data_IF_249724507492
#
_entry.id   IF_249724507492
#
_cell.length_a   1.000
_cell.length_b   1.000
_cell.length_c   1.000
_cell.angle_alpha   90.00
_cell.angle_beta   90.00
_cell.angle_gamma   90.00
#
_symmetry.space_group_name_H-M   'P 1'
#
loop_
_entity.id
_entity.type
_entity.pdbx_description
1 polymer ?
#
# COMPACT_ATOMS: atom_id res chain seq x y z
N UNK A 1 3.83 -9.52 11.23
CA UNK A 1 2.35 -9.04 11.64
C UNK A 1 2.43 -8.43 12.66
N UNK A 2 2.32 -7.21 13.18
CA UNK A 2 2.98 -6.77 14.31
C UNK A 2 1.54 -6.27 15.32
N UNK A 3 1.70 -6.60 16.61
CA UNK A 3 0.58 -6.05 17.05
C UNK A 3 0.23 -4.78 17.13
N UNK A 4 -0.98 -4.20 17.48
CA UNK A 4 -1.72 -3.21 17.55
C UNK A 4 -0.76 -2.17 18.68
N UNK A 5 -0.11 -1.04 18.39
CA UNK A 5 0.87 -0.07 19.54
C UNK A 5 2.21 -0.21 19.42
N UNK A 6 2.71 -0.83 18.24
CA UNK A 6 4.33 -1.01 18.22
C UNK A 6 4.71 -0.17 17.06
N UNK A 7 4.17 0.73 17.19
CA UNK A 7 4.73 2.16 16.38
C UNK A 7 5.06 1.51 14.21
N UNK A 8 4.08 0.86 13.74
CA UNK A 8 4.69 0.86 12.51
C UNK A 8 4.61 2.27 11.86
N UNK A 9 3.92 3.05 12.10
CA UNK A 9 4.25 4.68 11.56
C UNK A 9 5.69 5.12 12.25
N UNK A 10 6.65 4.57 12.93
CA UNK A 10 7.81 4.81 13.04
C UNK A 10 8.64 4.14 12.56
N UNK A 11 8.55 3.03 12.29
CA UNK A 11 8.92 1.73 11.90
C UNK A 11 8.88 2.26 10.03
N UNK A 12 8.10 2.86 9.51
CA UNK A 12 7.63 3.50 8.30
C UNK A 12 8.33 4.39 7.82
N UNK A 13 8.98 5.09 9.12
CA UNK A 13 9.55 6.79 9.04
C UNK A 13 11.16 6.05 8.97
N UNK A 14 11.71 5.28 9.96
CA UNK A 14 12.94 4.49 9.91
C UNK A 14 13.17 3.72 9.13
N UNK A 15 12.68 3.00 7.70
CA UNK A 15 12.83 3.12 6.72
C UNK A 15 12.73 3.54 5.48
N UNK A 16 11.84 5.00 5.19
CA UNK A 16 11.80 6.19 4.22
C UNK A 16 13.43 6.83 4.40
N UNK A 17 13.53 7.11 5.94
CA UNK A 17 15.19 7.75 6.14
C UNK A 17 15.92 6.95 6.16
N UNK A 18 15.85 6.07 6.48
CA UNK A 18 17.41 4.91 5.91
C UNK A 18 17.47 4.77 4.48
N UNK A 19 16.61 4.38 3.81
CA UNK A 19 16.32 4.57 2.07
C UNK A 19 16.82 5.85 1.35
N UNK A 20 16.59 7.17 2.14
CA UNK A 20 17.20 8.70 2.11
C UNK A 20 18.38 8.29 2.06
N UNK A 21 19.10 8.69 3.15
CA UNK A 21 20.43 8.81 4.01
C UNK A 21 21.11 7.63 3.27
N UNK A 22 20.52 6.93 3.23
CA UNK A 22 21.68 5.50 3.47
C UNK A 22 22.03 4.87 2.28
N UNK A 23 20.90 4.92 1.51
CA UNK A 23 20.96 4.28 0.35
C UNK A 23 20.76 5.59 -1.33
N UNK A 24 20.70 6.36 -0.49
CA UNK A 24 20.71 7.86 -1.41
C UNK A 24 19.71 7.91 -2.45
N UNK A 25 18.31 7.10 -1.67
CA UNK A 25 17.09 6.98 -2.45
C UNK A 25 15.87 7.98 -2.29
N UNK A 26 15.83 8.82 -2.86
CA UNK A 26 15.50 10.48 -2.62
C UNK A 26 13.94 10.12 -3.19
N UNK A 27 13.50 9.17 -2.65
CA UNK A 27 11.97 8.90 -3.44
C UNK A 27 11.84 9.01 -5.05
N UNK A 28 10.43 9.47 -5.27
CA UNK A 28 9.57 9.82 -4.19
C UNK A 28 9.11 8.34 -3.86
N UNK A 29 8.42 8.88 -2.45
CA UNK A 29 7.70 7.81 -1.91
C UNK A 29 6.22 7.86 -1.42
N UNK A 30 5.45 7.23 -1.92
CA UNK A 30 4.28 7.21 -1.81
C UNK A 30 3.42 6.38 -0.34
N UNK A 31 3.01 7.30 0.46
CA UNK A 31 2.56 6.70 2.42
C UNK A 31 1.05 6.85 1.88
N UNK A 32 0.31 6.19 2.15
CA UNK A 32 -1.09 6.15 2.41
C UNK A 32 -1.17 5.56 3.03
N UNK A 33 -2.24 6.38 4.01
CA UNK A 33 -2.96 6.08 5.76
C UNK A 33 -4.08 6.22 5.82
N UNK A 34 -4.66 5.69 6.92
CA UNK A 34 -6.26 6.34 7.37
C UNK A 34 -6.38 8.03 7.32
N UNK A 35 -7.27 8.50 7.68
CA UNK A 35 -7.40 10.13 8.26
C UNK A 35 -7.06 10.60 9.09
N UNK A 36 -6.99 9.71 10.29
CA UNK A 36 -6.66 9.79 11.64
C UNK A 36 -5.06 9.58 12.01
N UNK A 37 -4.11 8.89 10.92
CA UNK A 37 -2.87 8.68 10.90
C UNK A 37 -1.90 10.03 10.03
N UNK A 38 -2.84 11.16 8.97
CA UNK A 38 -1.88 11.85 8.56
C UNK A 38 -1.30 12.53 9.14
N UNK A 39 -2.35 13.13 10.52
CA UNK A 39 -1.75 14.19 11.59
C UNK A 39 -0.31 13.50 12.23
N UNK A 40 0.22 12.18 12.60
CA UNK A 40 1.03 11.40 13.15
C UNK A 40 2.40 11.71 12.12
N UNK A 41 1.86 11.13 10.86
CA UNK A 41 2.95 11.20 9.73
C UNK A 41 3.39 12.62 9.25
N UNK A 42 2.65 13.84 9.73
CA UNK A 42 3.20 15.27 9.29
C UNK A 42 4.64 15.53 10.29
N UNK A 43 4.59 15.02 11.52
CA UNK A 43 5.73 14.95 12.27
C UNK A 43 6.83 14.64 11.74
N UNK A 44 6.94 14.11 10.44
CA UNK A 44 8.39 13.52 9.60
C UNK A 44 8.82 15.43 9.07
N UNK A 45 9.86 15.71 10.11
CA UNK A 45 10.34 17.18 9.86
C UNK A 45 11.67 16.70 8.56
N UNK A 46 11.54 15.77 7.82
CA UNK A 46 12.79 15.81 7.64
C UNK A 46 12.60 16.11 5.49
N UNK A 47 12.29 17.10 5.17
CA UNK A 47 12.87 18.05 3.93
C UNK A 47 11.50 17.54 2.73
N UNK A 48 10.11 16.59 4.02
CA UNK A 48 9.49 16.25 3.13
C UNK A 48 8.28 16.94 3.00
N UNK A 49 7.93 17.43 1.56
CA UNK A 49 6.71 17.92 1.18
C UNK A 49 5.86 17.24 1.15
N UNK A 50 5.36 17.34 2.42
CA UNK A 50 4.25 16.71 3.14
C UNK A 50 2.42 17.08 2.73
N UNK A 51 2.61 16.61 1.57
CA UNK A 51 1.27 17.01 0.65
C UNK A 51 -0.21 16.26 1.23
N UNK A 52 -0.74 16.94 2.78
CA UNK A 52 -2.04 16.51 2.61
C UNK A 52 -3.26 17.62 2.06
N UNK A 53 -3.75 16.85 1.92
CA UNK A 53 -4.84 17.73 0.86
C UNK A 53 -5.75 18.81 1.61
N UNK A 54 -5.42 19.05 2.99
CA UNK A 54 -6.17 20.03 3.32
C UNK A 54 -5.88 21.25 2.99
N UNK A 55 -5.27 21.57 1.52
CA UNK A 55 -4.81 22.94 1.15
C UNK A 55 -4.53 22.76 -0.59
N UNK A 56 -5.67 22.70 -1.28
CA UNK A 56 -5.47 22.29 -2.88
C UNK A 56 -4.16 23.55 -3.40
N UNK A 57 -3.46 24.32 -2.46
CA UNK A 57 -2.74 25.22 -2.76
C UNK A 57 -1.30 24.11 -3.57
N UNK A 58 -1.51 22.35 -3.00
CA UNK A 58 -0.07 21.94 -3.17
C UNK A 58 -0.07 21.56 -4.47
N UNK A 59 -1.17 21.47 -5.37
CA UNK A 59 -1.38 21.04 -7.12
C UNK A 59 -0.47 21.32 -7.65
N UNK A 60 -0.33 22.55 -8.06
CA UNK A 60 1.09 23.30 -8.64
C UNK A 60 2.27 22.59 -8.21
N UNK A 61 2.64 22.34 -7.19
CA UNK A 61 3.95 21.63 -6.36
C UNK A 61 3.98 20.65 -6.17
N UNK A 62 3.13 19.63 -6.82
CA UNK A 62 2.47 17.81 -7.04
C UNK A 62 3.34 18.30 -8.11
N UNK A 63 2.55 18.82 -9.23
CA UNK A 63 2.83 19.45 -10.47
C UNK A 63 4.62 19.45 -10.90
N UNK A 64 4.69 20.18 -10.02
CA UNK A 64 6.86 20.28 -10.25
C UNK A 64 7.04 19.17 -9.79
N UNK A 65 6.76 17.96 -9.57
CA UNK A 65 7.71 17.26 -8.71
C UNK A 65 8.52 16.61 -8.26
N UNK A 66 8.54 18.36 -7.55
CA UNK A 66 9.33 18.31 -6.63
C UNK A 66 8.98 18.34 -4.75
N UNK A 67 9.26 16.68 -5.05
CA UNK A 67 8.98 16.29 -3.16
C UNK A 67 9.06 14.93 -3.60
N UNK A 68 9.88 14.66 -2.17
CA UNK A 68 10.39 13.40 -1.87
C UNK A 68 9.64 12.22 -0.99
N UNK A 69 8.41 13.00 -0.31
CA UNK A 69 7.40 11.88 -0.22
C UNK A 69 5.84 12.78 -0.18
N UNK A 70 4.94 11.71 -0.48
CA UNK A 70 3.63 11.93 -1.01
C UNK A 70 2.93 11.47 0.37
N UNK A 71 2.01 12.31 1.25
CA UNK A 71 1.29 11.51 2.36
C UNK A 71 0.15 11.65 1.83
N UNK A 72 -0.91 10.66 1.96
CA UNK A 72 -2.61 10.62 1.22
C UNK A 72 -3.33 9.74 1.92
N UNK A 73 -4.59 9.75 2.13
CA UNK A 73 -5.79 8.39 2.13
C UNK A 73 -6.50 7.77 1.07
N UNK A 74 -6.72 6.93 1.43
CA UNK A 74 -7.43 5.89 0.72
C UNK A 74 -8.30 6.46 0.13
N UNK A 75 -9.24 7.56 0.36
CA UNK A 75 -10.22 8.38 -0.30
C UNK A 75 -9.80 9.17 -1.62
N UNK A 76 -8.94 9.20 -0.91
CA UNK A 76 -8.09 10.60 -1.91
C UNK A 76 -7.33 9.89 -3.57
N UNK A 77 -6.66 9.14 -2.75
CA UNK A 77 -6.04 7.91 -4.18
C UNK A 77 -6.73 7.97 -4.96
N UNK A 78 -8.03 7.07 -4.37
CA UNK A 78 -9.20 7.00 -5.40
C UNK A 78 -9.86 8.03 -6.55
N UNK A 79 -10.71 9.32 -5.17
CA UNK A 79 -10.76 10.68 -5.99
C UNK A 79 -10.54 11.22 -7.00
N UNK A 80 -8.44 11.41 -6.71
CA UNK A 80 -8.31 12.51 -7.58
C UNK A 80 -7.39 11.38 -8.51
N UNK A 81 -7.37 10.27 -8.82
CA UNK A 81 -6.38 9.43 -9.26
C UNK A 81 -5.90 9.86 -10.58
N UNK A 82 -6.91 10.72 -11.35
CA UNK A 82 -6.43 11.14 -12.73
C UNK A 82 -4.86 12.09 -12.83
N UNK A 83 -5.19 12.82 -11.00
CA UNK A 83 -4.04 14.08 -11.02
C UNK A 83 -2.71 13.51 -10.47
N UNK A 84 -2.66 12.58 -9.55
CA UNK A 84 -2.11 11.53 -8.56
C UNK A 84 -1.24 10.81 -9.56
N UNK A 85 -1.61 9.99 -10.30
CA UNK A 85 -1.68 8.96 -11.36
C UNK A 85 -0.15 9.66 -12.54
N UNK A 86 -1.13 10.74 -12.64
CA UNK A 86 0.04 11.43 -13.82
C UNK A 86 1.21 12.05 -12.46
N UNK A 87 1.04 12.13 -11.68
CA UNK A 87 2.42 12.63 -10.66
C UNK A 87 3.36 11.30 -10.48
N UNK A 88 2.27 10.13 -9.75
CA UNK A 88 3.17 8.91 -9.11
C UNK A 88 3.45 7.98 -10.50
N UNK A 89 2.55 8.39 -11.60
CA UNK A 89 3.27 6.99 -12.11
C UNK A 89 4.55 7.04 -12.84
N UNK A 90 5.10 8.43 -12.89
CA UNK A 90 6.70 8.46 -13.66
C UNK A 90 7.53 8.01 -12.56
N UNK A 91 7.41 8.13 -11.33
CA UNK A 91 8.35 8.60 -10.72
C UNK A 91 8.61 7.26 -8.70
N UNK A 92 6.98 7.20 -8.85
CA UNK A 92 6.93 6.65 -7.59
C UNK A 92 7.92 4.95 -7.67
N UNK A 93 9.36 5.10 -6.66
CA UNK A 93 9.85 4.09 -5.95
C UNK A 93 9.50 3.01 -5.12
N UNK A 94 8.84 3.48 -4.44
CA UNK A 94 8.15 2.63 -2.94
C UNK A 94 6.30 3.31 -2.84
N UNK A 95 5.89 2.15 -2.67
CA UNK A 95 4.39 2.44 -2.26
C UNK A 95 4.09 1.81 -0.69
N UNK A 96 3.67 2.59 0.03
CA UNK A 96 3.42 2.27 1.69
C UNK A 96 1.96 2.27 2.26
N UNK A 97 1.37 1.09 2.39
CA UNK A 97 -0.17 1.18 3.09
C UNK A 97 -0.16 0.61 4.29
N UNK A 98 -0.63 1.46 5.09
CA UNK A 98 -0.93 1.50 6.91
C UNK A 98 -2.42 1.10 6.97
N UNK A 99 -2.53 -0.11 7.93
CA UNK A 99 -3.69 -0.54 8.23
C UNK A 99 -4.16 -1.21 7.23
N UNK A 100 -3.34 -2.22 6.64
CA UNK A 100 -3.64 -3.17 5.28
C UNK A 100 -4.69 -4.01 5.11
N UNK A 101 -5.38 -4.13 6.82
CA UNK A 101 -6.53 -5.09 7.18
C UNK A 101 -8.25 -4.17 6.24
N UNK A 102 -7.46 -3.19 5.79
CA UNK A 102 -9.08 -2.44 4.70
C UNK A 102 -8.64 -2.97 3.51
N UNK A 103 -7.30 -3.29 2.78
CA UNK A 103 -7.07 -4.11 1.43
C UNK A 103 -7.73 -5.69 1.56
N UNK A 104 -8.35 -6.59 2.65
CA UNK A 104 -8.70 -7.52 2.39
C UNK A 104 -10.26 -8.52 1.53
N UNK A 105 -10.52 -7.09 1.30
CA UNK A 105 -11.73 -7.39 0.29
C UNK A 105 -11.30 -7.23 -0.93
N UNK A 106 -11.70 -8.89 -1.60
CA UNK A 106 -10.97 -9.31 -3.50
C UNK A 106 -11.46 -8.40 -4.28
N UNK A 107 -12.72 -7.68 -4.04
CA UNK A 107 -13.31 -6.53 -4.93
C UNK A 107 -12.87 -4.86 -4.49
N UNK A 108 -11.75 -5.35 -3.80
CA UNK A 108 -11.35 -3.72 -2.88
C UNK A 108 -11.17 -2.91 -4.22
N UNK A 109 -12.25 -1.88 -4.56
CA UNK A 109 -11.89 -0.46 -5.59
C UNK A 109 -10.70 0.05 -5.58
N UNK A 110 -9.78 0.15 -4.64
CA UNK A 110 -8.57 0.21 -4.04
C UNK A 110 -7.28 -0.48 -4.74
N UNK A 111 -7.42 -1.42 -4.28
CA UNK A 111 -6.30 -2.64 -5.42
C UNK A 111 -6.34 -2.64 -6.59
N UNK A 112 -7.69 -2.18 -7.25
CA UNK A 112 -8.26 -2.18 -8.64
C UNK A 112 -7.50 -0.34 -9.08
N UNK A 113 -7.74 0.24 -8.59
CA UNK A 113 -7.24 1.76 -8.85
C UNK A 113 -6.12 1.93 -8.77
N UNK A 114 -4.91 1.08 -8.01
CA UNK A 114 -3.82 0.95 -7.34
C UNK A 114 -2.97 0.38 -8.41
N UNK A 115 -3.57 -0.75 -8.88
CA UNK A 115 -2.89 -1.55 -10.27
C UNK A 115 -2.91 -0.96 -11.05
N UNK A 116 -4.53 -0.63 -11.86
CA UNK A 116 -4.60 0.59 -12.95
C UNK A 116 -3.37 1.43 -13.23
N UNK A 117 -4.12 2.29 -12.40
CA UNK A 117 -3.02 3.68 -12.09
C UNK A 117 -2.40 4.10 -11.21
N UNK A 118 -1.37 3.71 -11.10
CA UNK A 118 -0.24 3.79 -10.01
C UNK A 118 1.03 2.70 -10.58
N UNK A 119 2.10 3.06 -10.75
CA UNK A 119 3.47 2.46 -11.43
C UNK A 119 3.84 2.44 -9.86
N UNK A 120 4.37 1.18 -9.12
CA UNK A 120 4.69 1.30 -7.90
C UNK A 120 5.82 -0.03 -7.78
N UNK A 121 6.85 -0.13 -8.44
CA UNK A 121 7.90 -1.47 -8.37
C UNK A 121 7.97 -2.20 -6.80
N UNK A 122 7.98 -1.73 -5.72
CA UNK A 122 8.26 -1.53 -4.19
C UNK A 122 6.86 -1.48 -3.77
N UNK A 123 6.11 -2.43 -2.80
CA UNK A 123 4.74 -2.21 -2.45
C UNK A 123 5.09 -2.62 -1.55
N UNK A 124 4.56 -2.05 -0.11
CA UNK A 124 4.78 -2.44 1.68
C UNK A 124 3.47 -2.36 1.95
N UNK A 125 3.43 -3.53 2.39
CA UNK A 125 2.29 -3.52 3.29
C UNK A 125 2.11 -3.50 4.90
N UNK A 126 1.46 -2.74 5.90
CA UNK A 126 1.39 -2.94 7.13
C UNK A 126 0.43 -3.31 7.56
N UNK A 127 0.15 -4.29 8.08
CA UNK A 127 -1.35 -4.61 9.53
C UNK A 127 -1.08 -4.61 10.55
N UNK A 128 -2.05 -4.31 11.58
CA UNK A 128 -2.22 -4.89 12.71
C UNK A 128 -2.37 -5.63 12.98
N UNK A 129 -3.84 -6.21 12.09
CA UNK A 129 -4.74 -7.45 12.37
C UNK A 129 -4.26 -8.56 11.93
N UNK A 130 -4.32 -10.22 12.36
CA UNK A 130 -4.24 -11.09 12.11
C UNK A 130 -4.98 -11.04 10.48
N UNK A 131 -4.77 -11.97 9.65
CA UNK A 131 -5.38 -12.76 8.48
C UNK A 131 -6.22 -13.19 9.09
N UNK A 132 -7.36 -13.33 8.30
CA UNK A 132 -8.36 -13.82 8.69
C UNK A 132 -8.41 -15.19 7.51
N UNK A 133 -8.06 -16.50 7.94
CA UNK A 133 -7.42 -17.88 7.02
C UNK A 133 -8.75 -18.17 5.65
N UNK A 134 -8.76 -17.22 5.59
CA UNK A 134 -9.33 -16.87 3.73
C UNK A 134 -8.67 -17.04 2.49
N UNK A 135 -8.78 -17.61 1.46
CA UNK A 135 -8.10 -17.28 -0.06
C UNK A 135 -8.31 -16.65 -0.47
N UNK A 136 -9.46 -15.98 -0.73
CA UNK A 136 -9.73 -14.32 -1.22
C UNK A 136 -9.44 -13.71 -0.91
N UNK A 137 -8.97 -13.39 0.93
CA UNK A 137 -8.46 -12.22 1.33
C UNK A 137 -6.83 -12.23 1.27
N UNK A 138 -6.32 -13.25 1.50
CA UNK A 138 -4.82 -14.02 1.28
C UNK A 138 -4.59 -13.28 -0.29
N UNK A 139 -5.21 -13.92 -1.19
CA UNK A 139 -5.22 -13.22 -2.46
C UNK A 139 -5.20 -11.74 -2.41
N UNK A 140 -6.06 -11.09 -2.07
CA UNK A 140 -6.21 -9.66 -2.16
C UNK A 140 -4.83 -8.66 -2.00
N UNK A 141 -4.33 -9.12 -0.66
CA UNK A 141 -3.05 -9.11 -0.27
C UNK A 141 -1.86 -8.93 -1.49
N UNK A 142 -1.51 -10.21 -1.57
CA UNK A 142 -0.60 -10.95 -2.53
C UNK A 142 -0.92 -9.90 -3.71
N UNK A 143 -1.93 -10.07 -4.55
CA UNK A 143 -2.16 -9.29 -5.64
C UNK A 143 -1.46 -7.61 -5.29
N UNK A 144 -2.16 -7.67 -4.27
CA UNK A 144 -1.49 -6.11 -4.26
C UNK A 144 0.03 -5.60 -3.94
N UNK A 145 0.67 -6.99 -3.46
CA UNK A 145 2.16 -6.93 -3.27
C UNK A 145 3.17 -7.38 -4.79
N UNK A 146 2.26 -8.14 -5.26
CA UNK A 146 2.54 -8.71 -6.42
C UNK A 146 1.94 -8.96 -7.58
N UNK A 147 1.12 -7.85 -8.26
CA UNK A 147 0.50 -7.89 -9.26
C UNK A 147 0.56 -8.15 -10.08
N UNK A 148 2.19 -8.92 -10.56
CA UNK A 148 2.15 -9.59 -11.97
C UNK A 148 1.79 -10.87 -12.13
N UNK A 149 2.28 -11.32 -10.66
CA UNK A 149 2.08 -12.79 -10.59
C UNK A 149 0.62 -13.42 -10.38
N UNK A 150 -0.02 -12.26 -9.45
CA UNK A 150 -1.42 -12.98 -8.96
C UNK A 150 -2.50 -12.53 -9.27
N UNK A 151 -2.61 -12.41 -10.69
CA UNK A 151 -3.93 -11.78 -11.60
C UNK A 151 -5.39 -12.14 -11.39
N UNK A 152 -5.55 -13.81 -11.06
CA UNK A 152 -7.14 -14.43 -10.74
C UNK A 152 -6.75 -14.78 -9.85
N UNK A 153 -7.70 -14.51 -8.75
CA UNK A 153 -8.56 -15.32 -7.45
C UNK A 153 -8.79 -16.79 -7.67
N UNK A 154 -9.40 -17.04 -8.74
CA UNK A 154 -9.90 -18.37 -9.08
C UNK A 154 -8.81 -19.27 -9.45
N UNK A 155 -7.25 -18.95 -10.37
CA UNK A 155 -6.40 -19.28 -10.93
C UNK A 155 -5.47 -19.98 -9.27
N UNK A 156 -5.45 -18.92 -8.15
CA UNK A 156 -4.73 -19.06 -7.13
C UNK A 156 -5.42 -20.18 -6.03
N UNK A 157 -6.55 -19.87 -6.25
CA UNK A 157 -7.37 -20.65 -5.84
C UNK A 157 -7.54 -22.62 -5.61
N UNK A 158 -7.13 -22.69 -7.60
CA UNK A 158 -6.87 -23.92 -8.01
C UNK A 158 -5.37 -24.36 -7.62
N UNK A 159 -4.63 -23.17 -7.33
CA UNK A 159 -2.89 -23.57 -7.30
C UNK A 159 -2.60 -23.99 -6.30
N UNK A 160 -3.59 -23.00 -4.94
CA UNK A 160 -3.42 -23.36 -3.35
C UNK A 160 -4.15 -24.60 -3.29
N UNK A 161 -5.05 -24.88 -3.98
CA UNK A 161 -5.94 -26.05 -3.53
C UNK A 161 -5.16 -27.34 -4.08
N UNK A 162 -4.45 -27.70 -5.39
CA UNK A 162 -3.94 -28.42 -5.64
C UNK A 162 -3.20 -29.81 -5.24
N UNK A 163 -2.27 -29.23 -4.34
CA UNK A 163 -1.72 -30.49 -3.25
C UNK A 163 -2.45 -31.01 -2.26
N UNK A 164 -3.30 -30.25 -1.86
CA UNK A 164 -4.64 -30.53 -1.34
C UNK A 164 -5.40 -31.45 -1.89
N UNK A 165 -5.63 -31.45 -3.11
CA UNK A 165 -6.39 -32.21 -3.63
C UNK A 165 -5.62 -33.99 -3.73
N UNK A 166 -4.17 -33.96 -4.48
CA UNK A 166 -3.92 -35.22 -4.00
C UNK A 166 -3.33 -35.81 -2.87
N UNK A 167 -3.37 -35.53 -1.72
CA UNK A 167 -3.29 -35.90 -0.47
C UNK A 167 -5.03 -36.37 0.19
N UNK A 168 -5.64 -36.36 -0.60
CA UNK A 168 -6.88 -37.24 -0.07
C UNK A 168 -7.37 -36.50 1.49
N UNK A 169 -6.68 -35.45 1.58
CA UNK A 169 -7.19 -34.58 3.17
C UNK A 169 -8.40 -33.19 2.79
N UNK A 170 -9.42 -33.57 2.93
CA UNK A 170 -10.36 -32.43 3.06
C UNK A 170 -9.95 -31.85 4.29
N UNK A 171 -9.53 -30.53 3.88
CA UNK A 171 -8.66 -29.47 4.83
C UNK A 171 -10.49 -28.77 5.09
N UNK A 172 -10.50 -29.35 6.42
CA UNK A 172 -11.76 -28.71 7.25
C UNK A 172 -11.14 -27.42 7.52
N UNK A 173 -11.12 -25.81 6.96
CA UNK A 173 -10.61 -24.79 7.25
C UNK A 173 -11.91 -24.80 8.52
N UNK A 174 -11.29 -24.82 9.88
CA UNK A 174 -12.20 -24.48 10.99
C UNK A 174 -13.04 -23.77 11.29
N UNK A 175 -14.23 -23.17 11.74
CA UNK A 175 -15.18 -22.67 11.44
C UNK A 175 -14.75 -21.26 12.22
#
# INVERSE_FOLDING_TARGET
>A
ADEMGLGKTIQTIALITYLMENKRLNGPYVIIVPLSSVAACFYINFHTSVCSHRERAFIPQLRSGKFNVLITTYEYIIKDKHVLAKVCVCLCVYMIVDEGHRMKNHHCKLTQVLNTHYLAPRRVLLTGTPLQNKLPELWALLNFLLPTIFKSCSTFEQWFNAPFAMTGEKVRLFN
#
